data_IF_550520958937
#
_entry.id   IF_550520958937
#
_cell.length_a   1.000
_cell.length_b   1.000
_cell.length_c   1.000
_cell.angle_alpha   90.00
_cell.angle_beta   90.00
_cell.angle_gamma   90.00
#
_symmetry.space_group_name_H-M   'P 1'
#
loop_
_entity.id
_entity.type
_entity.pdbx_description
1 polymer ?
#
# COMPACT_ATOMS: atom_id res chain seq x y z
N UNK A 1 -8.66 -3.40 14.65
CA UNK A 1 -10.08 -3.98 15.38
C UNK A 1 -10.37 -4.60 16.02
N UNK A 2 -11.25 -4.55 16.89
CA UNK A 2 -11.65 -5.78 18.48
C UNK A 2 -12.79 -6.17 17.28
N UNK A 3 -13.47 -6.48 16.96
CA UNK A 3 -14.61 -7.23 16.27
C UNK A 3 -15.86 -8.18 17.11
N UNK A 4 -16.76 -8.03 17.06
CA UNK A 4 -17.58 -9.26 18.59
C UNK A 4 -18.02 -9.80 17.10
N UNK A 5 -17.92 -11.27 17.11
CA UNK A 5 -18.68 -11.77 16.02
C UNK A 5 -20.25 -12.66 16.52
N UNK A 6 -21.51 -12.27 16.21
CA UNK A 6 -22.69 -12.90 16.86
C UNK A 6 -22.28 -14.71 16.01
N UNK A 7 -23.57 -15.47 16.88
CA UNK A 7 -23.36 -17.02 17.04
C UNK A 7 -23.76 -17.08 15.59
N UNK A 8 -24.39 -16.31 14.58
CA UNK A 8 -24.92 -17.09 13.56
C UNK A 8 -24.16 -16.53 12.55
N UNK A 9 -22.91 -15.94 12.82
CA UNK A 9 -21.91 -15.88 11.93
C UNK A 9 -20.51 -16.78 12.45
N UNK A 10 -20.92 -17.02 13.64
CA UNK A 10 -19.37 -18.01 14.12
C UNK A 10 -19.57 -19.48 14.30
N UNK A 11 -21.34 -20.07 14.12
CA UNK A 11 -21.48 -21.86 13.61
C UNK A 11 -21.23 -21.60 11.91
N UNK A 12 -21.87 -20.71 10.83
CA UNK A 12 -20.98 -21.18 10.12
C UNK A 12 -19.70 -21.20 9.38
N UNK A 13 -19.23 -20.41 10.29
CA UNK A 13 -17.50 -20.06 9.69
C UNK A 13 -16.59 -21.20 10.44
N UNK A 14 -17.42 -22.08 11.25
CA UNK A 14 -16.59 -22.98 12.00
C UNK A 14 -16.92 -24.37 12.32
N UNK A 15 -18.23 -24.55 11.30
CA UNK A 15 -18.76 -26.13 10.72
C UNK A 15 -18.53 -26.56 9.63
N UNK A 16 -17.38 -27.68 10.12
CA UNK A 16 -16.25 -28.23 9.04
C UNK A 16 -17.81 -29.06 8.15
N UNK A 17 -18.60 -29.50 8.89
CA UNK A 17 -19.54 -30.85 7.93
C UNK A 17 -20.28 -29.74 6.66
N UNK A 18 -20.19 -28.70 6.39
CA UNK A 18 -20.50 -27.93 5.45
C UNK A 18 -19.80 -27.38 4.43
N UNK A 19 -19.76 -26.86 3.25
CA UNK A 19 -18.82 -26.26 2.73
C UNK A 19 -18.98 -24.73 2.78
N UNK A 20 -17.52 -24.42 3.31
CA UNK A 20 -17.85 -22.83 4.12
C UNK A 20 -17.68 -22.05 2.50
N UNK A 21 -18.74 -21.23 3.08
CA UNK A 21 -19.03 -20.10 1.92
C UNK A 21 -18.19 -19.23 1.51
N UNK A 22 -17.77 -18.75 0.62
CA UNK A 22 -16.25 -17.90 0.29
C UNK A 22 -16.50 -16.45 1.11
N UNK A 23 -17.45 -16.09 1.49
CA UNK A 23 -17.67 -14.63 2.07
C UNK A 23 -17.19 -14.83 3.48
N UNK A 24 -17.65 -15.85 4.37
CA UNK A 24 -16.71 -16.57 5.75
C UNK A 24 -15.12 -17.06 5.64
N UNK A 25 -14.88 -17.33 4.26
CA UNK A 25 -13.47 -17.56 3.92
C UNK A 25 -12.63 -15.81 3.69
N UNK A 26 -13.45 -15.41 2.71
CA UNK A 26 -12.59 -13.48 2.72
C UNK A 26 -13.25 -13.43 4.22
N UNK A 27 -13.86 -13.49 5.12
CA UNK A 27 -14.00 -12.63 6.44
C UNK A 27 -13.04 -12.79 7.27
N UNK A 28 -12.28 -13.96 7.21
CA UNK A 28 -11.01 -14.61 8.21
C UNK A 28 -10.06 -14.17 7.52
N UNK A 29 -9.44 -14.43 6.02
CA UNK A 29 -8.34 -13.73 5.43
C UNK A 29 -8.33 -12.20 5.69
N UNK A 30 -9.20 -11.51 5.52
CA UNK A 30 -9.11 -10.24 5.39
C UNK A 30 -9.08 -9.70 7.16
N UNK A 31 -9.51 -9.93 7.63
CA UNK A 31 -8.98 -10.13 8.79
C UNK A 31 -8.25 -10.19 9.63
N UNK A 32 -7.64 -11.09 9.24
CA UNK A 32 -6.10 -11.61 9.82
C UNK A 32 -5.33 -10.44 9.06
N UNK A 33 -5.41 -10.59 7.83
CA UNK A 33 -4.31 -9.65 6.76
C UNK A 33 -4.55 -8.09 7.52
N UNK A 34 -5.23 -7.63 7.96
CA UNK A 34 -5.28 -5.90 8.57
C UNK A 34 -5.31 -6.87 9.85
N UNK A 35 -5.06 -7.16 10.74
CA UNK A 35 -4.43 -7.44 12.13
C UNK A 35 -6.10 -7.27 12.97
N UNK A 36 -6.62 -7.32 12.59
CA UNK A 36 -8.10 -7.29 13.10
C UNK A 36 -8.15 -8.60 14.27
N UNK A 37 -8.69 -8.23 14.98
CA UNK A 37 -8.89 -8.99 16.52
C UNK A 37 -10.60 -9.32 16.51
N UNK A 38 -10.61 -10.49 16.12
CA UNK A 38 -11.98 -11.33 16.37
C UNK A 38 -12.50 -11.90 17.80
N UNK A 39 -13.70 -11.06 18.37
CA UNK A 39 -13.98 -11.73 19.58
C UNK A 39 -15.35 -12.55 19.42
N UNK A 40 -15.60 -12.95 21.02
CA UNK A 40 -16.79 -13.63 21.31
C UNK A 40 -17.24 -13.59 22.43
N UNK A 41 -18.41 -12.95 23.07
CA UNK A 41 -19.01 -12.93 23.98
C UNK A 41 -19.11 -14.17 25.03
N UNK A 42 -18.47 -14.17 25.96
CA UNK A 42 -18.54 -15.64 26.80
C UNK A 42 -20.33 -16.22 26.97
N UNK A 43 -21.36 -15.48 26.78
CA UNK A 43 -22.38 -15.48 27.19
C UNK A 43 -23.06 -16.56 25.71
N UNK A 44 -22.29 -16.35 24.98
CA UNK A 44 -22.59 -16.71 23.52
C UNK A 44 -22.19 -18.43 23.48
N UNK A 45 -21.53 -18.71 24.40
CA UNK A 45 -21.07 -20.24 25.03
C UNK A 45 -22.10 -21.04 25.47
N UNK A 46 -23.35 -20.63 25.71
CA UNK A 46 -24.31 -20.88 25.89
C UNK A 46 -25.28 -21.34 25.03
N UNK A 47 -25.47 -20.49 23.83
CA UNK A 47 -26.34 -20.74 23.23
C UNK A 47 -25.34 -21.74 22.10
N UNK A 48 -24.47 -21.88 21.84
CA UNK A 48 -23.37 -22.93 21.04
C UNK A 48 -23.81 -24.23 21.93
N UNK A 49 -23.76 -24.30 23.07
CA UNK A 49 -24.26 -25.39 24.04
C UNK A 49 -25.90 -26.07 23.96
N UNK A 50 -26.99 -24.81 23.43
CA UNK A 50 -27.59 -25.35 23.22
C UNK A 50 -28.02 -25.77 21.63
N UNK A 51 -27.43 -26.17 20.97
CA UNK A 51 -27.42 -26.67 19.45
C UNK A 51 -27.42 -28.05 19.61
N UNK A 52 -28.86 -28.14 19.05
CA UNK A 52 -29.72 -29.49 18.72
C UNK A 52 -28.88 -30.57 17.74
N UNK A 53 -27.73 -29.61 17.17
CA UNK A 53 -27.08 -31.00 16.60
C UNK A 53 -25.78 -31.03 17.19
N UNK A 54 -25.56 -32.23 18.06
CA UNK A 54 -24.70 -32.25 18.87
C UNK A 54 -23.12 -32.70 17.92
N UNK A 55 -22.82 -33.06 17.05
CA UNK A 55 -21.57 -33.15 16.14
C UNK A 55 -21.67 -31.72 15.78
N UNK A 56 -22.61 -30.95 15.39
CA UNK A 56 -21.46 -29.66 14.24
C UNK A 56 -21.57 -28.78 16.20
N UNK A 57 -21.66 -28.77 17.33
CA UNK A 57 -21.50 -28.41 18.55
C UNK A 57 -20.66 -28.68 19.18
N UNK A 58 -20.03 -29.97 18.97
CA UNK A 58 -18.43 -30.28 19.07
C UNK A 58 -17.42 -30.11 18.32
N UNK A 59 -17.82 -29.58 17.11
CA UNK A 59 -16.95 -29.25 15.84
C UNK A 59 -16.71 -27.87 16.53
N UNK A 60 -17.94 -26.75 16.37
CA UNK A 60 -17.75 -25.54 16.56
C UNK A 60 -16.91 -25.43 17.90
N UNK A 61 -18.01 -25.47 19.00
CA UNK A 61 -16.96 -25.64 20.63
C UNK A 61 -15.46 -25.69 20.43
N UNK A 62 -15.03 -27.08 20.13
CA UNK A 62 -13.56 -27.13 20.12
C UNK A 62 -12.82 -25.66 19.53
N UNK A 63 -13.07 -25.38 18.59
CA UNK A 63 -12.52 -24.43 17.91
C UNK A 63 -12.95 -22.55 18.24
N UNK A 64 -13.93 -22.41 19.12
CA UNK A 64 -13.77 -21.26 19.77
C UNK A 64 -12.64 -20.42 20.82
N UNK A 65 -11.84 -21.58 21.25
CA UNK A 65 -10.51 -21.29 21.74
C UNK A 65 -9.80 -20.80 20.86
N UNK A 66 -9.95 -20.54 19.19
CA UNK A 66 -9.44 -19.52 18.31
C UNK A 66 -9.63 -18.46 18.46
N UNK A 67 -10.52 -17.81 19.14
CA UNK A 67 -11.10 -16.45 19.10
C UNK A 67 -10.79 -16.11 20.81
N UNK A 68 -10.58 -14.64 21.03
CA UNK A 68 -10.44 -13.85 22.28
C UNK A 68 -11.73 -13.80 22.74
N UNK A 69 -11.56 -14.22 23.93
CA UNK A 69 -13.28 -13.63 24.83
C UNK A 69 -12.84 -12.41 25.50
N UNK A 70 -14.31 -11.48 25.72
CA UNK A 70 -14.19 -10.17 26.07
C UNK A 70 -14.02 -10.61 27.84
N UNK A 71 -12.96 -9.79 28.21
CA UNK A 71 -12.45 -10.36 29.81
C UNK A 71 -13.46 -9.35 30.32
N UNK A 72 -14.00 -9.74 31.53
CA UNK A 72 -15.35 -9.15 32.05
C UNK A 72 -16.50 -8.19 31.55
N UNK A 73 -16.92 -9.01 30.79
CA UNK A 73 -17.91 -8.41 29.56
C UNK A 73 -19.28 -7.43 30.59
N UNK A 74 -19.63 -6.35 30.18
CA UNK A 74 -20.75 -5.61 31.43
C UNK A 74 -21.82 -6.30 31.52
N UNK A 75 -22.46 -6.56 31.88
CA UNK A 75 -23.56 -7.58 32.28
C UNK A 75 -25.07 -6.52 32.24
N UNK A 76 -25.67 -7.00 31.61
CA UNK A 76 -27.18 -5.92 31.12
C UNK A 76 -28.32 -5.91 33.10
N UNK A 77 -28.12 -5.00 33.41
CA UNK A 77 -29.04 -5.49 34.42
C UNK A 77 -30.74 -4.88 34.12
N UNK A 78 -31.77 -5.19 34.88
CA UNK A 78 -33.13 -4.91 34.55
C UNK A 78 -33.86 -3.77 34.46
N UNK A 79 -32.96 -2.92 35.08
CA UNK A 79 -32.99 -1.73 35.13
C UNK A 79 -32.69 -0.77 33.48
N UNK A 80 -31.29 -1.17 33.19
CA UNK A 80 -30.55 -0.43 32.32
C UNK A 80 -31.32 -1.63 31.13
N UNK A 81 -31.66 -2.78 30.94
CA UNK A 81 -33.05 -3.20 29.92
C UNK A 81 -34.11 -2.07 29.71
N UNK A 82 -34.73 -2.14 30.71
CA UNK A 82 -36.13 -0.66 30.91
C UNK A 82 -35.85 0.03 30.09
N UNK A 83 -34.20 1.02 30.61
CA UNK A 83 -34.15 2.08 30.37
C UNK A 83 -33.74 2.38 28.47
N UNK A 84 -33.07 1.42 27.89
CA UNK A 84 -32.99 1.02 27.04
C UNK A 84 -34.05 0.99 26.10
N UNK A 85 -35.27 -0.07 26.34
CA UNK A 85 -36.25 -0.29 25.83
C UNK A 85 -36.01 -1.36 25.25
N UNK A 86 -34.96 -2.24 25.74
CA UNK A 86 -34.62 -3.88 25.54
C UNK A 86 -36.07 -4.69 26.20
N UNK A 87 -36.46 -5.41 25.28
CA UNK A 87 -36.91 -6.25 25.84
C UNK A 87 -36.41 -7.70 26.12
N UNK A 88 -36.50 -8.83 27.28
CA UNK A 88 -35.70 -10.13 27.42
C UNK A 88 -36.90 -11.16 27.53
N UNK A 89 -37.53 -11.80 26.58
CA UNK A 89 -38.64 -12.31 26.67
C UNK A 89 -37.98 -13.96 26.85
N UNK A 90 -37.02 -14.58 26.21
CA UNK A 90 -35.74 -16.10 26.43
C UNK A 90 -34.46 -15.84 26.44
N UNK A 91 -33.96 -16.78 26.74
CA UNK A 91 -32.71 -17.15 26.72
C UNK A 91 -31.81 -16.67 25.55
N UNK A 92 -32.10 -16.61 24.34
CA UNK A 92 -31.52 -16.10 23.02
C UNK A 92 -31.74 -14.70 23.34
N UNK A 93 -32.58 -14.06 23.77
CA UNK A 93 -32.99 -12.62 23.77
C UNK A 93 -31.61 -11.64 25.00
N UNK A 94 -31.90 -12.43 25.63
CA UNK A 94 -31.15 -11.98 27.26
C UNK A 94 -29.16 -12.37 26.69
N UNK A 95 -28.96 -13.10 25.74
CA UNK A 95 -27.92 -12.96 25.03
C UNK A 95 -27.50 -11.95 23.98
N UNK A 96 -27.87 -11.81 23.14
CA UNK A 96 -28.25 -10.71 22.02
C UNK A 96 -27.84 -9.20 22.42
N UNK A 97 -29.04 -9.32 23.81
CA UNK A 97 -28.97 -7.58 24.98
C UNK A 97 -27.57 -7.72 25.66
N UNK A 98 -26.99 -9.13 26.02
CA UNK A 98 -25.71 -8.67 26.77
C UNK A 98 -24.42 -8.29 25.53
N UNK A 99 -24.74 -8.59 24.56
CA UNK A 99 -23.70 -8.53 23.39
C UNK A 99 -23.56 -7.05 22.53
N UNK A 100 -25.02 -6.67 22.69
CA UNK A 100 -25.21 -4.98 22.29
C UNK A 100 -24.93 -4.41 22.99
N UNK A 101 -25.14 -4.54 24.47
CA UNK A 101 -24.77 -3.65 25.91
C UNK A 101 -23.45 -3.78 26.07
N UNK A 102 -22.41 -5.43 25.75
CA UNK A 102 -20.97 -4.98 25.34
C UNK A 102 -20.38 -4.02 24.22
N UNK A 103 -20.99 -3.61 23.34
CA UNK A 103 -20.86 -3.05 22.22
C UNK A 103 -21.15 -1.35 22.57
N UNK A 104 -22.28 -1.26 23.37
CA UNK A 104 -22.74 0.24 24.04
C UNK A 104 -21.90 0.48 25.05
N UNK A 105 -21.74 0.18 25.70
CA UNK A 105 -20.24 -0.02 26.91
C UNK A 105 -18.54 0.36 26.28
N UNK A 106 -18.59 0.03 24.72
CA UNK A 106 -17.56 -0.12 24.26
C UNK A 106 -16.93 -1.38 24.57
N UNK A 107 -16.77 -2.27 24.81
CA UNK A 107 -15.80 -3.21 25.15
C UNK A 107 -15.38 -4.07 23.46
N UNK A 108 -15.97 -3.95 22.74
CA UNK A 108 -15.63 -4.01 21.08
C UNK A 108 -15.71 -2.75 20.11
N UNK A 109 -15.15 -2.88 18.78
CA UNK A 109 -15.68 -1.29 18.31
C UNK A 109 -16.47 -1.92 17.34
N UNK A 110 -16.89 -2.91 16.51
CA UNK A 110 -18.11 -3.14 15.85
C UNK A 110 -18.38 -4.65 16.10
N UNK A 111 -19.89 -5.28 15.83
CA UNK A 111 -20.54 -6.22 15.66
C UNK A 111 -21.19 -6.98 15.00
N UNK A 112 -20.30 -7.98 14.34
CA UNK A 112 -21.28 -8.82 12.93
C UNK A 112 -21.85 -9.89 13.21
N UNK A 113 -23.22 -9.44 12.52
CA UNK A 113 -24.40 -10.04 12.59
C UNK A 113 -25.14 -10.26 11.58
N UNK A 114 -26.01 -11.14 11.28
CA UNK A 114 -26.98 -11.26 9.71
C UNK A 114 -28.17 -11.16 11.00
N UNK A 115 -28.57 -11.42 11.55
CA UNK A 115 -29.79 -11.10 12.33
C UNK A 115 -30.57 -10.02 13.00
N UNK A 116 -31.57 -10.28 12.16
CA UNK A 116 -32.57 -9.10 12.00
C UNK A 116 -32.81 -8.19 13.14
N UNK A 117 -33.72 -9.17 14.43
CA UNK A 117 -33.52 -9.08 15.57
C UNK A 117 -32.69 -8.03 16.29
N UNK A 118 -31.19 -8.11 16.26
CA UNK A 118 -30.14 -7.35 16.91
C UNK A 118 -29.96 -5.98 15.71
N UNK A 119 -30.24 -6.38 14.65
CA UNK A 119 -30.04 -4.89 13.67
C UNK A 119 -31.47 -4.01 14.37
N UNK A 120 -32.46 -4.42 14.52
CA UNK A 120 -33.54 -3.74 15.18
C UNK A 120 -33.60 -2.90 16.25
N UNK A 121 -32.79 -4.14 17.39
CA UNK A 121 -32.18 -3.74 18.97
C UNK A 121 -31.26 -2.60 19.14
N UNK A 122 -30.37 -3.32 17.39
CA UNK A 122 -29.30 -1.88 17.71
C UNK A 122 -29.50 -0.37 17.22
N UNK A 123 -30.99 -0.22 16.29
CA UNK A 123 -31.18 0.86 16.16
C UNK A 123 -31.95 1.41 17.17
N UNK A 124 -32.64 1.13 18.41
CA UNK A 124 -33.40 1.81 18.90
C UNK A 124 -31.93 2.01 20.25
N UNK A 125 -31.56 1.75 20.34
CA UNK A 125 -30.74 2.01 21.32
C UNK A 125 -29.37 3.00 20.59
N UNK A 126 -29.15 3.49 19.53
CA UNK A 126 -28.68 4.36 18.72
C UNK A 126 -27.15 3.43 18.25
N UNK A 127 -26.63 2.61 18.05
CA UNK A 127 -25.95 1.45 17.85
C UNK A 127 -25.48 0.96 16.32
N UNK A 128 -26.88 1.55 15.31
CA UNK A 128 -26.70 1.07 14.18
C UNK A 128 -25.33 1.28 13.02
N UNK A 129 -24.81 1.90 13.73
CA UNK A 129 -23.01 2.30 13.19
C UNK A 129 -22.34 1.73 13.43
N UNK A 130 -22.42 0.37 14.38
CA UNK A 130 -21.29 -0.21 14.75
C UNK A 130 -21.79 -1.93 14.66
N UNK A 131 -23.17 -1.84 13.80
CA UNK A 131 -23.72 -3.31 13.89
C UNK A 131 -23.77 -3.44 12.10
N UNK A 132 -22.93 -4.43 11.59
CA UNK A 132 -22.58 -4.72 10.46
C UNK A 132 -23.60 -6.05 10.28
N UNK A 133 -23.95 -6.41 8.65
CA UNK A 133 -23.70 -7.38 7.99
C UNK A 133 -23.04 -8.27 7.48
N UNK A 134 -22.48 -9.37 7.50
CA UNK A 134 -21.16 -10.03 6.82
C UNK A 134 -21.26 -9.38 5.71
N UNK A 135 -21.92 -8.83 4.60
CA UNK A 135 -21.94 -8.71 3.54
C UNK A 135 -21.14 -6.95 3.43
N UNK A 136 -21.69 -6.13 4.26
CA UNK A 136 -21.63 -4.85 4.53
C UNK A 136 -20.36 -4.63 4.98
N UNK A 137 -20.01 -5.54 6.16
CA UNK A 137 -18.27 -5.49 6.90
C UNK A 137 -17.39 -6.11 5.82
N UNK A 138 -17.88 -7.11 4.91
CA UNK A 138 -16.80 -7.53 3.77
C UNK A 138 -16.21 -5.85 2.99
N UNK A 139 -17.93 -5.34 2.86
CA UNK A 139 -17.42 -4.39 2.01
C UNK A 139 -16.45 -3.17 2.91
N UNK A 140 -16.71 -3.08 4.01
CA UNK A 140 -15.61 -2.01 4.74
C UNK A 140 -14.33 -2.91 4.63
N UNK A 141 -14.33 -3.93 4.93
CA UNK A 141 -12.74 -4.75 4.98
C UNK A 141 -11.73 -4.15 3.61
N UNK A 142 -12.49 -4.49 2.73
CA UNK A 142 -12.50 -4.07 1.10
C UNK A 142 -11.93 -2.56 1.08
N UNK A 143 -12.65 -1.74 1.32
CA UNK A 143 -12.43 -0.25 1.26
C UNK A 143 -10.86 -0.22 2.42
N UNK A 144 -10.91 -0.83 3.29
CA UNK A 144 -9.23 -0.75 3.93
C UNK A 144 -7.83 -1.58 3.96
N UNK A 145 -8.70 -2.57 2.61
CA UNK A 145 -6.97 -2.74 2.16
C UNK A 145 -6.63 -2.01 0.87
N UNK A 146 -6.04 -0.97 1.82
CA UNK A 146 -4.78 -0.59 0.47
C UNK A 146 -3.84 -1.81 -0.10
N UNK A 147 -4.13 -2.12 -1.07
CA UNK A 147 -3.25 -3.09 -1.79
C UNK A 147 -2.97 -1.79 -2.37
N UNK A 148 -1.43 -1.51 -2.51
CA UNK A 148 -1.08 -0.40 -3.30
C UNK A 148 -1.08 -0.63 -4.54
N UNK A 149 -1.40 0.37 -5.43
CA UNK A 149 -2.14 0.23 -7.08
C UNK A 149 -0.80 -0.17 -7.23
N UNK A 150 -0.72 -1.37 -7.99
CA UNK A 150 0.72 -1.99 -8.65
C UNK A 150 0.25 -2.03 -10.25
N UNK A 151 1.08 -1.34 -10.70
CA UNK A 151 1.06 -0.69 -11.72
C UNK A 151 2.02 -2.29 -12.88
N UNK A 152 1.43 -1.75 -14.21
CA UNK A 152 1.84 -2.63 -15.61
C UNK A 152 2.61 -1.14 -16.19
N UNK A 153 3.82 -1.17 -15.81
CA UNK A 153 5.09 -0.09 -16.16
C UNK A 153 5.70 -1.10 -17.47
N UNK A 154 5.93 -0.39 -18.81
CA UNK A 154 6.28 -1.00 -20.08
C UNK A 154 8.15 -0.73 -20.08
N UNK A 155 8.00 -2.02 -20.62
CA UNK A 155 9.73 -2.67 -20.08
C UNK A 155 10.28 -2.77 -18.51
N UNK A 156 8.98 -2.39 -17.52
CA UNK A 156 10.08 -3.10 -16.34
C UNK A 156 8.71 -3.77 -15.52
N UNK A 157 9.50 -4.46 -14.50
CA UNK A 157 8.74 -5.65 -13.77
C UNK A 157 8.59 -5.49 -12.13
N UNK A 158 7.25 -5.41 -11.84
CA UNK A 158 7.39 -4.88 -10.27
C UNK A 158 7.45 -6.93 -9.42
N UNK A 159 8.36 -7.19 -9.13
CA UNK A 159 8.37 -8.33 -7.90
C UNK A 159 8.76 -8.24 -7.00
N UNK A 160 8.89 -9.36 -6.15
CA UNK A 160 9.17 -9.57 -4.76
C UNK A 160 10.76 -10.22 -4.90
N UNK A 161 11.49 -9.64 -4.32
CA UNK A 161 12.73 -9.96 -3.85
C UNK A 161 12.78 -11.32 -3.69
N UNK A 162 12.17 -12.64 -3.53
CA UNK A 162 12.51 -13.76 -3.26
C UNK A 162 12.03 -14.13 -4.93
N UNK A 163 11.47 -13.65 -5.65
CA UNK A 163 11.98 -13.71 -6.93
C UNK A 163 13.30 -13.82 -7.67
N UNK A 164 13.97 -13.21 -7.05
CA UNK A 164 15.21 -12.38 -7.60
C UNK A 164 16.34 -13.51 -7.18
N UNK A 165 16.96 -13.44 -8.17
CA UNK A 165 18.13 -14.63 -7.75
C UNK A 165 19.52 -13.73 -7.39
N UNK A 166 19.60 -13.59 -6.49
CA UNK A 166 20.69 -12.59 -5.51
C UNK A 166 22.55 -13.15 -5.86
N UNK A 167 22.64 -13.98 -6.73
CA UNK A 167 23.56 -14.87 -6.51
C UNK A 167 24.55 -14.58 -7.78
N UNK A 168 23.26 -13.44 -8.86
CA UNK A 168 23.41 -12.77 -10.37
C UNK A 168 25.27 -11.91 -10.28
N UNK A 169 25.77 -12.12 -10.94
CA UNK A 169 26.76 -10.85 -11.04
C UNK A 169 26.71 -9.51 -11.19
N UNK A 170 25.67 -9.40 -11.10
CA UNK A 170 24.91 -7.95 -10.86
C UNK A 170 25.00 -7.27 -9.81
N UNK A 171 24.82 -8.10 -8.61
CA UNK A 171 24.67 -8.00 -7.61
C UNK A 171 26.48 -7.72 -6.63
N UNK A 172 27.34 -7.83 -7.53
CA UNK A 172 28.60 -8.37 -6.49
C UNK A 172 29.46 -7.11 -5.93
N UNK A 173 29.06 -6.07 -6.90
CA UNK A 173 29.57 -4.80 -6.33
C UNK A 173 28.88 -4.42 -4.89
N UNK A 174 28.03 -4.64 -5.40
CA UNK A 174 27.06 -4.60 -3.78
C UNK A 174 27.30 -5.36 -2.44
N UNK A 175 28.03 -7.02 -2.73
CA UNK A 175 28.17 -7.51 -1.94
C UNK A 175 29.49 -6.66 -1.60
N UNK A 176 30.23 -6.12 -2.15
CA UNK A 176 31.67 -5.69 -2.36
C UNK A 176 31.20 -4.34 -0.83
N UNK A 177 30.73 -3.43 -1.64
CA UNK A 177 30.62 -2.04 -0.88
C UNK A 177 29.78 -2.20 0.30
N UNK A 178 28.83 -3.26 0.71
CA UNK A 178 28.15 -3.84 2.29
C UNK A 178 28.08 -4.82 2.57
N UNK A 179 29.03 -4.49 3.45
CA UNK A 179 29.38 -6.07 4.54
C UNK A 179 27.42 -6.20 4.57
N UNK A 180 27.66 -7.51 4.75
CA UNK A 180 26.44 -8.29 4.92
C UNK A 180 25.25 -8.28 3.66
N UNK A 181 25.70 -7.48 3.19
CA UNK A 181 24.83 -7.39 1.55
C UNK A 181 23.39 -8.72 1.89
N UNK A 182 24.04 -10.32 1.46
CA UNK A 182 23.31 -11.07 1.43
C UNK A 182 22.21 -11.08 2.36
N UNK A 183 22.58 -11.45 3.55
CA UNK A 183 21.90 -11.72 4.92
C UNK A 183 20.80 -10.20 4.89
N UNK A 184 20.80 -9.06 4.44
CA UNK A 184 19.87 -8.11 4.13
C UNK A 184 19.22 -8.36 3.12
N UNK A 185 19.58 -8.71 1.71
CA UNK A 185 18.93 -9.11 0.76
C UNK A 185 18.22 -10.46 1.27
N UNK A 186 18.55 -11.33 1.93
CA UNK A 186 17.67 -12.36 2.27
C UNK A 186 16.77 -11.91 3.69
N UNK A 187 16.77 -10.87 3.98
CA UNK A 187 15.87 -10.40 5.17
C UNK A 187 14.58 -9.78 4.85
N UNK A 188 14.72 -9.02 3.43
CA UNK A 188 14.37 -8.21 2.74
C UNK A 188 13.37 -9.00 1.98
N UNK A 189 13.44 -10.23 1.40
CA UNK A 189 12.89 -11.10 1.11
C UNK A 189 11.93 -11.83 1.81
N UNK A 190 12.57 -12.10 3.00
CA UNK A 190 11.61 -13.16 3.82
C UNK A 190 10.33 -11.85 4.32
N UNK A 191 10.29 -10.47 4.54
CA UNK A 191 9.23 -9.48 4.70
C UNK A 191 8.46 -8.74 3.76
N UNK A 192 8.78 -9.99 2.41
CA UNK A 192 8.08 -9.52 1.64
C UNK A 192 8.41 -8.60 0.72
N UNK A 193 9.66 -8.04 0.79
CA UNK A 193 9.95 -6.41 0.18
C UNK A 193 9.79 -6.77 -1.59
N UNK A 194 8.99 -5.85 -2.24
CA UNK A 194 9.20 -5.64 -3.88
C UNK A 194 10.30 -4.52 -4.23
N UNK A 195 10.10 -5.16 -5.21
CA UNK A 195 11.52 -3.94 -6.18
C UNK A 195 10.83 -3.79 -7.52
N UNK A 196 10.79 -2.48 -8.38
CA UNK A 196 10.70 -2.87 -9.65
C UNK A 196 12.17 -3.24 -10.06
N UNK A 197 12.59 -3.99 -11.50
CA UNK A 197 13.57 -4.67 -11.73
C UNK A 197 13.67 -4.64 -13.45
N UNK A 198 14.44 -4.78 -14.21
CA UNK A 198 14.55 -4.31 -15.67
C UNK A 198 15.61 -5.81 -16.18
N UNK A 199 15.33 -6.40 -16.43
CA UNK A 199 16.22 -7.40 -17.54
C UNK A 199 16.66 -7.76 -18.56
N UNK A 200 17.36 -7.91 -18.85
CA UNK A 200 17.73 -7.87 -20.61
C UNK A 200 17.19 -9.18 -21.67
N UNK A 201 17.32 -9.24 -22.31
CA UNK A 201 16.26 -10.73 -23.06
C UNK A 201 16.79 -12.18 -22.93
N UNK A 202 18.26 -11.92 -21.65
CA UNK A 202 17.96 -13.31 -21.39
C UNK A 202 17.60 -13.62 -19.84
N UNK A 203 17.31 -12.51 -19.60
CA UNK A 203 16.89 -12.62 -18.22
C UNK A 203 17.54 -12.55 -16.93
N UNK A 204 18.48 -11.38 -16.90
CA UNK A 204 19.94 -11.37 -16.37
C UNK A 204 18.81 -9.66 -15.93
N UNK A 205 19.47 -9.24 -14.51
CA UNK A 205 18.98 -7.90 -14.05
C UNK A 205 20.15 -6.90 -14.50
N UNK A 206 19.63 -5.99 -15.34
CA UNK A 206 20.17 -4.59 -15.41
C UNK A 206 19.71 -3.78 -14.90
N UNK A 207 18.68 -3.70 -14.21
CA UNK A 207 18.51 -2.07 -13.68
C UNK A 207 17.77 -3.05 -12.30
N UNK A 208 17.88 -2.28 -10.75
CA UNK A 208 17.02 -2.57 -9.90
C UNK A 208 16.78 -1.70 -9.05
N UNK A 209 15.49 -1.34 -8.22
CA UNK A 209 15.11 -0.12 -7.25
C UNK A 209 14.32 -1.25 -6.58
N UNK A 210 14.78 -1.24 -5.00
CA UNK A 210 14.12 -2.23 -4.36
C UNK A 210 13.53 -0.99 -3.14
N UNK A 211 12.27 -0.83 -2.97
CA UNK A 211 11.54 0.19 -2.35
C UNK A 211 11.20 -0.14 -0.97
N UNK A 212 10.56 0.48 -0.37
CA UNK A 212 9.69 0.46 1.46
C UNK A 212 8.89 1.63 1.61
N UNK A 213 7.78 1.41 1.95
CA UNK A 213 6.71 2.71 2.87
C UNK A 213 7.07 2.21 4.16
N UNK A 214 7.35 3.97 4.77
CA UNK A 214 7.73 4.27 5.85
C UNK A 214 6.69 5.81 5.98
N UNK A 215 6.31 6.01 7.56
CA UNK A 215 5.50 6.79 7.98
C UNK A 215 6.23 7.63 9.07
N UNK A 216 6.64 8.93 9.44
CA UNK A 216 6.68 9.60 10.19
C UNK A 216 8.25 8.89 10.78
N UNK A 217 8.87 9.18 9.83
CA UNK A 217 10.08 8.66 10.15
C UNK A 217 11.53 9.54 10.22
N UNK A 218 12.69 9.30 11.10
CA UNK A 218 13.88 9.92 11.81
C UNK A 218 14.37 9.69 10.50
N UNK A 219 14.69 10.55 8.94
CA UNK A 219 15.77 10.48 7.97
C UNK A 219 17.43 10.60 8.33
N UNK A 220 17.35 11.84 9.00
CA UNK A 220 19.32 11.89 9.19
C UNK A 220 19.29 12.25 11.18
N UNK A 221 20.57 12.49 11.03
CA UNK A 221 21.41 12.06 12.67
C UNK A 221 21.10 13.07 13.22
N UNK A 222 20.41 13.71 12.76
CA UNK A 222 20.09 15.35 13.13
C UNK A 222 18.75 14.93 14.43
N UNK A 223 18.03 14.08 13.98
CA UNK A 223 16.80 13.74 15.16
C UNK A 223 15.51 14.16 14.78
N UNK A 224 15.48 15.31 13.95
CA UNK A 224 14.14 15.34 13.15
C UNK A 224 13.32 14.50 11.98
N UNK A 225 12.00 14.45 12.88
CA UNK A 225 10.98 13.61 11.99
C UNK A 225 10.34 13.97 11.16
N UNK A 226 10.38 13.68 9.78
CA UNK A 226 9.87 13.83 8.75
C UNK A 226 8.41 13.32 8.76
N UNK A 227 7.64 14.21 8.70
CA UNK A 227 6.38 13.80 8.72
C UNK A 227 5.62 13.55 7.62
N UNK A 228 4.52 12.42 7.90
CA UNK A 228 3.97 12.47 6.32
C UNK A 228 4.23 10.56 5.89
N UNK A 229 3.17 9.99 4.68
CA UNK A 229 4.04 8.48 4.19
C UNK A 229 5.36 8.84 3.07
N UNK A 230 6.15 7.90 3.42
CA UNK A 230 7.54 8.13 2.70
C UNK A 230 7.73 7.19 1.69
N UNK A 231 8.26 7.15 1.00
CA UNK A 231 8.91 5.81 -0.14
C UNK A 231 10.48 6.17 0.25
N UNK A 232 10.81 5.13 0.83
CA UNK A 232 12.56 4.67 1.30
C UNK A 232 12.97 4.09 -0.06
N UNK A 233 13.87 4.34 -1.54
CA UNK A 233 14.24 3.76 -2.62
C UNK A 233 15.76 3.11 -1.57
N UNK A 234 15.54 1.48 -1.02
CA UNK A 234 16.91 1.50 -0.20
C UNK A 234 17.77 0.79 -1.09
N UNK A 235 17.68 0.30 -2.24
CA UNK A 235 18.36 -0.05 -3.13
C UNK A 235 18.47 0.32 -4.56
N UNK A 236 19.18 1.40 -5.19
CA UNK A 236 19.38 1.86 -6.69
C UNK A 236 20.37 1.65 -7.27
N UNK A 237 20.00 0.78 -8.41
CA UNK A 237 21.25 -0.01 -8.91
C UNK A 237 20.87 -0.06 -10.52
N UNK A 238 22.09 0.80 -11.78
CA UNK A 238 21.85 0.18 -13.38
C UNK A 238 23.26 -0.41 -12.87
N UNK A 239 23.42 -1.72 -13.92
CA UNK A 239 23.92 -2.07 -14.32
C UNK A 239 24.93 -1.26 -15.36
N UNK A 240 26.68 -1.45 -15.13
CA UNK A 240 27.38 -0.62 -16.00
C UNK A 240 27.93 -0.69 -17.52
N UNK A 241 26.79 -1.87 -17.78
CA UNK A 241 26.83 -2.26 -19.68
C UNK A 241 25.20 -1.53 -19.75
N UNK A 242 24.75 -0.99 -19.12
CA UNK A 242 23.10 -0.53 -19.18
C UNK A 242 23.06 0.81 -19.33
N UNK A 243 24.65 1.49 -18.58
CA UNK A 243 24.67 3.30 -18.58
C UNK A 243 24.69 3.49 -20.04
N UNK A 244 24.27 4.43 -20.15
CA UNK A 244 22.86 5.63 -21.53
C UNK A 244 22.05 5.15 -22.10
N UNK A 245 21.36 4.10 -21.72
CA UNK A 245 19.77 3.26 -21.77
C UNK A 245 19.11 4.03 -20.86
N UNK A 246 19.60 5.30 -19.91
CA UNK A 246 18.60 6.00 -19.27
C UNK A 246 17.69 5.14 -18.49
N UNK A 247 17.95 3.88 -17.65
CA UNK A 247 17.16 2.80 -16.93
C UNK A 247 16.85 3.62 -15.59
N UNK A 248 18.38 4.44 -15.15
CA UNK A 248 18.06 5.18 -13.87
C UNK A 248 16.71 6.38 -13.68
N UNK A 249 16.50 6.86 -15.23
CA UNK A 249 15.85 7.99 -15.24
C UNK A 249 14.24 7.31 -15.07
N UNK A 250 14.44 6.10 -15.78
CA UNK A 250 13.14 4.99 -16.07
C UNK A 250 12.93 4.60 -14.58
N UNK A 251 13.56 4.30 -13.73
CA UNK A 251 12.93 4.45 -12.53
C UNK A 251 12.71 5.22 -11.58
N UNK A 252 13.02 6.56 -11.63
CA UNK A 252 12.90 7.70 -10.88
C UNK A 252 11.47 8.03 -11.39
N UNK A 253 11.15 7.55 -12.60
CA UNK A 253 9.72 8.35 -13.06
C UNK A 253 8.83 6.71 -12.66
N UNK A 254 8.99 5.82 -12.19
CA UNK A 254 8.44 4.96 -12.06
C UNK A 254 8.17 5.29 -10.55
N UNK A 255 9.30 5.52 -9.67
CA UNK A 255 9.37 5.84 -7.93
C UNK A 255 8.40 6.96 -8.11
N UNK A 256 8.33 7.91 -9.16
CA UNK A 256 7.29 9.36 -8.91
C UNK A 256 6.21 9.36 -9.36
N UNK A 257 5.83 8.59 -10.33
CA UNK A 257 4.09 8.28 -10.57
C UNK A 257 3.71 7.44 -9.36
N UNK A 258 4.34 6.08 -8.92
CA UNK A 258 3.66 5.65 -7.65
C UNK A 258 3.43 6.26 -6.46
N UNK A 259 4.56 7.58 -6.32
CA UNK A 259 4.35 8.14 -4.92
C UNK A 259 3.35 8.96 -5.38
N UNK A 260 2.81 9.31 -6.57
CA UNK A 260 1.13 10.45 -6.40
C UNK A 260 0.40 9.14 -6.33
N UNK A 261 0.30 8.36 -6.68
CA UNK A 261 -0.92 7.10 -6.99
C UNK A 261 -1.34 7.29 -5.77
N UNK A 262 -0.16 6.38 -4.62
CA UNK A 262 -0.34 6.25 -3.86
C UNK A 262 -0.04 7.35 -2.50
N UNK A 263 -0.46 8.91 -3.20
CA UNK A 263 -0.87 10.03 -2.28
C UNK A 263 0.55 10.10 -1.29
N UNK A 264 1.65 9.69 -1.42
CA UNK A 264 3.02 9.60 -0.81
C UNK A 264 3.19 11.38 -0.90
N UNK A 265 3.81 12.14 0.73
CA UNK A 265 4.51 12.51 0.78
C UNK A 265 5.90 13.05 0.39
N UNK A 266 6.60 12.28 0.56
CA UNK A 266 8.22 12.10 0.35
C UNK A 266 8.36 10.96 -0.58
N UNK A 267 9.79 10.94 -1.48
CA UNK A 267 10.99 10.19 -1.52
C UNK A 267 12.08 10.68 -1.52
N UNK A 268 12.85 9.63 -0.66
CA UNK A 268 14.15 9.62 -0.45
C UNK A 268 15.34 8.02 -0.54
N UNK A 269 16.43 8.67 -0.50
CA UNK A 269 17.25 7.51 -0.74
C UNK A 269 18.65 7.97 0.01
N UNK A 270 19.50 6.20 0.40
CA UNK A 270 20.97 7.14 1.06
C UNK A 270 21.55 6.63 0.28
N UNK A 271 22.64 7.63 -0.09
CA UNK A 271 23.82 7.05 -0.88
C UNK A 271 25.08 7.61 -0.29
N UNK A 272 26.41 6.20 -0.73
CA UNK A 272 27.48 6.20 0.03
C UNK A 272 28.53 5.95 -0.86
N UNK A 273 29.61 7.46 -1.02
CA UNK A 273 30.64 7.10 -1.58
C UNK A 273 30.63 7.91 -2.82
N UNK A 274 32.25 8.21 -3.32
CA UNK A 274 32.27 8.92 -4.71
C UNK A 274 32.05 8.07 -5.76
N UNK A 275 31.59 6.61 -5.74
CA UNK A 275 31.29 5.59 -7.02
C UNK A 275 29.75 6.12 -7.61
N UNK A 276 28.76 6.51 -6.64
CA UNK A 276 27.56 6.84 -6.72
C UNK A 276 27.28 8.85 -7.29
N UNK A 277 28.37 9.54 -7.63
CA UNK A 277 28.24 10.66 -7.95
C UNK A 277 27.49 10.65 -9.38
N UNK A 278 27.11 9.51 -10.34
CA UNK A 278 26.21 9.28 -11.33
C UNK A 278 25.10 9.49 -10.71
N UNK A 279 24.75 8.66 -9.45
CA UNK A 279 23.74 8.22 -9.06
C UNK A 279 22.66 9.82 -7.97
N UNK A 280 24.17 10.45 -7.67
CA UNK A 280 23.52 12.06 -7.02
C UNK A 280 23.61 12.74 -8.19
N UNK A 281 24.11 13.29 -8.94
CA UNK A 281 24.04 13.87 -10.23
C UNK A 281 22.32 13.63 -11.00
N UNK A 282 21.62 12.55 -10.67
CA UNK A 282 20.24 11.91 -11.40
C UNK A 282 19.43 12.48 -10.68
N UNK A 283 19.66 12.32 -9.05
CA UNK A 283 18.82 12.24 -7.85
C UNK A 283 18.56 14.26 -8.05
N UNK A 284 19.60 15.15 -8.09
CA UNK A 284 19.41 16.15 -8.06
C UNK A 284 18.82 16.59 -9.75
N UNK A 285 19.44 16.52 -10.58
CA UNK A 285 18.40 16.90 -11.67
C UNK A 285 17.06 16.42 -12.18
N UNK A 286 16.50 15.53 -11.45
CA UNK A 286 15.53 15.30 -10.63
C UNK A 286 14.66 15.87 -9.55
N UNK A 287 15.08 16.61 -8.71
CA UNK A 287 14.65 17.40 -7.63
C UNK A 287 14.72 17.35 -6.26
N UNK A 288 15.54 16.05 -6.59
CA UNK A 288 16.70 15.34 -4.62
C UNK A 288 17.18 16.88 -4.06
N UNK A 289 17.22 17.10 -3.05
CA UNK A 289 18.13 17.52 -2.26
C UNK A 289 18.63 17.45 -0.98
N UNK A 290 19.85 17.28 -0.69
CA UNK A 290 20.52 16.92 0.69
C UNK A 290 20.16 17.12 1.76
N UNK A 291 19.43 16.30 2.43
CA UNK A 291 18.71 16.51 3.43
C UNK A 291 19.77 16.53 4.63
N UNK A 292 20.84 15.91 4.95
CA UNK A 292 22.03 15.75 5.88
C UNK A 292 22.81 14.50 6.08
N UNK A 293 23.14 13.83 6.60
CA UNK A 293 23.78 12.43 6.89
C UNK A 293 22.78 11.55 7.60
N UNK A 294 23.08 10.04 7.53
CA UNK A 294 22.68 9.33 8.44
C UNK A 294 23.42 7.98 8.37
N UNK A 295 23.89 8.32 9.56
CA UNK A 295 25.55 7.64 10.05
C UNK A 295 26.60 8.19 9.22
N UNK A 296 27.20 7.23 7.48
CA UNK A 296 28.06 7.77 6.55
C UNK A 296 27.48 7.79 5.58
N UNK A 297 26.14 7.88 5.35
CA UNK A 297 25.66 8.22 4.33
C UNK A 297 25.09 9.41 3.80
N UNK A 298 24.71 9.83 2.84
CA UNK A 298 24.36 10.90 2.72
C UNK A 298 22.98 10.66 2.36
N UNK A 299 21.69 11.64 2.72
CA UNK A 299 20.39 11.52 2.79
C UNK A 299 19.90 12.45 1.49
N UNK A 300 19.46 12.31 0.24
CA UNK A 300 18.79 12.70 -0.53
C UNK A 300 17.19 12.60 -0.30
N UNK A 301 16.34 13.83 -0.45
CA UNK A 301 15.32 13.32 0.02
C UNK A 301 14.59 14.36 -1.09
N UNK A 302 12.97 14.35 -2.03
CA UNK A 302 12.33 14.98 -2.84
C UNK A 302 10.60 14.91 -2.00
N UNK A 303 10.12 16.18 -1.97
CA UNK A 303 9.04 16.36 -1.91
C UNK A 303 8.35 16.11 -3.12
N UNK A 304 6.99 14.70 -2.49
CA UNK A 304 6.05 14.72 -3.35
C UNK A 304 4.63 15.08 -3.20
N UNK A 305 4.92 16.50 -3.04
CA UNK A 305 3.55 17.42 -3.40
C UNK A 305 4.16 19.02 -3.77
N UNK A 306 3.49 19.69 -4.13
CA UNK A 306 3.39 21.58 -4.22
C UNK A 306 3.71 21.84 -3.03
N UNK A 307 4.54 22.58 -2.86
CA UNK A 307 4.39 23.70 -1.26
C UNK A 307 4.53 25.02 -2.01
N UNK A 308 4.42 25.93 -1.07
CA UNK A 308 4.22 27.34 -1.74
C UNK A 308 5.98 27.43 -1.29
N UNK A 309 6.20 28.05 -2.46
CA UNK A 309 7.86 28.51 -2.89
C UNK A 309 7.96 29.95 -3.05
N UNK A 310 9.17 30.76 -3.18
CA UNK A 310 9.38 31.44 -3.78
C UNK A 310 10.42 31.10 -4.85
N UNK A 311 10.48 29.96 -5.66
CA UNK A 311 11.02 29.30 -6.65
C UNK A 311 11.07 29.71 -7.63
N UNK A 312 11.48 30.14 -8.68
CA UNK A 312 10.76 30.39 -10.55
C UNK A 312 10.50 29.36 -10.83
N UNK A 313 9.48 29.84 -11.56
CA UNK A 313 8.52 28.63 -12.18
C UNK A 313 9.52 27.62 -12.73
N UNK A 314 10.63 27.47 -13.03
CA UNK A 314 11.78 26.19 -13.49
C UNK A 314 11.89 25.97 -12.45
N UNK A 315 12.93 26.22 -11.44
CA UNK A 315 13.05 25.11 -10.57
C UNK A 315 11.90 24.88 -9.51
N UNK A 316 11.07 25.47 -9.39
CA UNK A 316 9.61 24.91 -8.85
C UNK A 316 9.18 23.98 -9.34
N UNK A 317 9.46 23.52 -11.22
CA UNK A 317 8.90 22.16 -11.68
C UNK A 317 10.16 21.43 -11.51
N UNK A 318 10.89 21.76 -11.93
CA UNK A 318 12.03 20.56 -11.38
C UNK A 318 12.26 19.89 -9.85
N UNK A 319 12.03 20.76 -9.05
CA UNK A 319 11.43 20.54 -7.54
C UNK A 319 10.73 19.78 -7.09
N UNK A 320 9.31 20.15 -7.72
CA UNK A 320 8.53 19.32 -7.83
C UNK A 320 7.64 18.07 -8.65
N UNK A 321 7.93 18.25 -9.75
CA UNK A 321 8.08 17.29 -10.62
C UNK A 321 7.36 15.90 -10.43
N UNK A 322 5.98 15.64 -10.57
CA UNK A 322 5.36 15.77 -11.52
C UNK A 322 4.39 16.93 -11.02
N UNK A 323 4.32 17.46 -9.98
CA UNK A 323 3.32 18.32 -9.32
C UNK A 323 3.95 19.39 -10.23
N UNK A 324 3.04 20.92 -10.22
CA UNK A 324 3.59 21.78 -11.00
C UNK A 324 3.09 23.16 -10.38
N UNK A 325 3.05 24.71 -10.27
CA UNK A 325 2.38 25.69 -10.17
C UNK A 325 1.57 25.62 -11.16
N UNK A 326 -0.06 25.81 -11.27
CA UNK A 326 -0.90 26.67 -11.83
C UNK A 326 -1.75 27.72 -11.04
N UNK A 327 -0.68 28.51 -12.13
CA UNK A 327 -1.51 30.24 -11.88
C UNK A 327 -1.07 30.55 -12.85
N UNK A 328 -1.80 31.79 -12.68
CA UNK A 328 -1.74 33.05 -14.19
C UNK A 328 -0.31 33.77 -14.70
N UNK A 329 0.92 33.28 -13.49
CA UNK A 329 2.21 34.09 -14.01
C UNK A 329 2.95 32.48 -15.22
N UNK A 330 2.01 31.28 -15.17
CA UNK A 330 2.39 29.86 -16.14
C UNK A 330 1.89 30.13 -17.42
N UNK A 331 2.29 29.98 -18.23
CA UNK A 331 2.22 29.95 -19.66
C UNK A 331 1.58 28.23 -19.65
N UNK A 332 0.39 28.04 -20.42
CA UNK A 332 0.23 26.35 -20.53
C UNK A 332 0.17 26.67 -22.16
N UNK A 333 0.92 25.99 -22.55
CA UNK A 333 1.08 25.19 -24.34
C UNK A 333 0.70 23.59 -24.71
N UNK A 334 -0.29 23.53 -25.35
CA UNK A 334 -0.32 21.86 -25.98
C UNK A 334 0.77 21.84 -27.07
N UNK A 335 1.71 20.76 -26.93
CA UNK A 335 2.81 20.26 -28.03
C UNK A 335 2.28 19.55 -28.47
N UNK A 336 2.17 19.43 -30.18
CA UNK A 336 1.18 18.34 -31.22
C UNK A 336 2.49 17.47 -31.01
N UNK A 337 2.07 16.27 -31.13
CA UNK A 337 3.38 14.79 -31.04
C UNK A 337 2.67 13.90 -32.51
N UNK A 338 3.78 13.79 -33.54
CA UNK A 338 3.27 12.34 -34.83
C UNK A 338 3.47 11.17 -33.60
N UNK A 339 2.57 10.42 -34.29
CA UNK A 339 1.99 9.05 -33.72
C UNK A 339 3.73 8.52 -33.66
N UNK A 340 4.09 8.48 -34.81
CA UNK A 340 5.58 7.38 -34.59
C UNK A 340 6.78 8.19 -33.63
N UNK A 341 6.41 9.30 -33.88
CA UNK A 341 7.22 9.31 -31.98
C UNK A 341 6.45 8.82 -30.76
N UNK A 342 5.46 9.47 -30.64
CA UNK A 342 4.32 9.13 -29.51
C UNK A 342 5.01 7.64 -28.97
N UNK A 343 4.73 6.41 -30.15
CA UNK A 343 4.86 5.22 -30.11
C UNK A 343 6.51 5.18 -29.66
N UNK A 344 7.60 5.98 -29.80
CA UNK A 344 8.94 5.79 -29.44
C UNK A 344 8.97 6.43 -27.92
N UNK A 345 8.11 7.34 -27.70
CA UNK A 345 8.69 8.25 -26.35
C UNK A 345 7.85 8.06 -25.07
N UNK A 346 7.04 7.48 -25.48
CA UNK A 346 5.60 7.31 -24.68
C UNK A 346 5.55 5.64 -24.52
N UNK A 347 6.38 5.00 -24.27
CA UNK A 347 6.31 3.67 -24.00
C UNK A 347 4.86 3.23 -23.01
N UNK A 348 4.81 3.42 -22.28
CA UNK A 348 3.48 3.52 -21.38
C UNK A 348 2.00 3.71 -21.60
N UNK A 349 2.18 4.16 -22.81
CA UNK A 349 0.49 4.52 -23.87
C UNK A 349 0.98 4.15 -24.68
N UNK A 350 2.20 3.58 -25.94
CA UNK A 350 2.04 3.13 -26.98
C UNK A 350 1.33 1.75 -27.34
N UNK A 351 1.03 1.60 -28.06
CA UNK A 351 0.46 -0.01 -28.94
C UNK A 351 0.68 -1.01 -28.42
N UNK A 352 2.04 -1.10 -28.11
CA UNK A 352 3.44 -1.83 -27.38
C UNK A 352 2.42 -2.54 -25.78
N UNK A 353 1.79 -1.74 -25.48
CA UNK A 353 1.20 -1.73 -23.94
C UNK A 353 0.31 -3.09 -24.27
N UNK A 354 -0.25 -3.64 -23.10
CA UNK A 354 -0.88 -5.18 -22.98
C UNK A 354 -0.37 -6.12 -23.86
N UNK A 355 0.46 -6.34 -24.99
CA UNK A 355 0.93 -6.79 -25.66
C UNK A 355 2.16 -8.47 -24.95
N UNK A 356 2.17 -9.41 -25.56
CA UNK A 356 3.25 -9.82 -25.15
C UNK A 356 4.49 -9.37 -24.43
N UNK A 357 4.84 -8.98 -25.57
CA UNK A 357 6.63 -8.63 -25.57
C UNK A 357 6.17 -6.55 -24.38
N UNK A 358 5.45 -6.55 -23.75
CA UNK A 358 5.30 -5.06 -23.14
C UNK A 358 6.03 -4.98 -21.59
N UNK A 359 6.97 -6.19 -21.61
CA UNK A 359 7.98 -6.27 -20.37
C UNK A 359 9.38 -6.54 -21.32
N UNK A 360 9.44 -6.32 -22.00
CA UNK A 360 10.77 -7.04 -22.87
C UNK A 360 11.33 -5.36 -23.22
N UNK A 361 12.57 -5.16 -22.45
CA UNK A 361 12.96 -3.88 -22.78
C UNK A 361 13.74 -3.55 -23.88
N UNK A 362 14.33 -5.01 -24.13
CA UNK A 362 15.10 -4.43 -25.46
C UNK A 362 14.21 -4.17 -26.50
N UNK A 363 13.05 -4.08 -26.59
CA UNK A 363 12.46 -3.95 -27.52
C UNK A 363 12.06 -2.07 -27.80
N UNK A 364 12.51 -1.68 -26.45
CA UNK A 364 12.15 0.04 -26.19
C UNK A 364 13.68 1.10 -26.42
N UNK A 365 13.21 2.13 -27.07
CA UNK A 365 13.99 2.70 -27.35
C UNK A 365 14.53 3.59 -26.16
N UNK A 366 16.40 4.06 -25.72
CA UNK A 366 16.39 5.12 -24.86
C UNK A 366 15.83 5.79 -24.39
N UNK A 367 14.77 6.40 -25.54
CA UNK A 367 14.30 7.85 -25.41
C UNK A 367 12.77 7.45 -24.67
N UNK A 368 12.77 6.28 -24.62
CA UNK A 368 11.10 5.43 -24.07
C UNK A 368 11.77 6.20 -22.34
N UNK A 369 12.69 5.79 -21.93
CA UNK A 369 12.97 5.61 -20.69
C UNK A 369 13.64 6.90 -20.08
N UNK A 370 13.19 8.28 -20.94
CA UNK A 370 13.24 9.45 -19.84
C UNK A 370 12.27 10.32 -19.71
N UNK A 371 12.37 11.11 -18.76
CA UNK A 371 11.62 12.23 -18.02
C UNK A 371 11.53 13.35 -18.95
N UNK A 372 12.95 13.90 -18.80
CA UNK A 372 13.02 14.72 -20.26
C UNK A 372 13.14 14.26 -21.28
N UNK A 373 12.39 14.96 -21.96
CA UNK A 373 11.98 14.92 -23.60
C UNK A 373 12.54 16.05 -24.48
N UNK A 374 13.26 16.35 -25.38
CA UNK A 374 13.44 17.49 -26.44
C UNK A 374 12.57 17.46 -27.52
N UNK A 375 11.71 18.55 -27.65
CA UNK A 375 10.61 18.76 -28.65
C UNK A 375 11.39 19.52 -29.95
N UNK A 376 11.41 19.29 -30.92
CA UNK A 376 11.85 19.73 -32.57
C UNK A 376 11.16 20.15 -32.77
N UNK A 377 10.36 21.19 -33.39
CA UNK A 377 9.59 21.59 -34.34
C UNK A 377 9.97 22.94 -35.36
N UNK A 378 9.13 23.31 -36.06
CA UNK A 378 9.06 24.44 -37.03
C UNK A 378 8.01 25.01 -36.83
N UNK A 379 7.39 25.84 -35.78
CA UNK A 379 6.68 26.21 -35.12
C UNK A 379 7.19 27.75 -35.22
N UNK A 380 6.50 28.82 -35.18
CA UNK A 380 7.09 30.21 -35.55
C UNK A 380 6.62 30.70 -34.37
N UNK A 381 6.11 30.10 -32.98
CA UNK A 381 6.13 30.54 -31.54
C UNK A 381 6.68 30.46 -30.74
N UNK A 382 7.34 32.07 -30.70
CA UNK A 382 8.38 32.08 -29.90
C UNK A 382 8.65 32.62 -28.20
N UNK A 383 6.86 32.70 -27.79
CA UNK A 383 6.93 32.95 -26.62
C UNK A 383 6.77 32.13 -25.34
N UNK A 384 7.22 30.79 -25.49
CA UNK A 384 7.75 29.88 -25.11
C UNK A 384 8.84 30.50 -23.83
N UNK A 385 8.63 30.44 -22.61
CA UNK A 385 9.62 30.86 -21.61
C UNK A 385 9.97 29.64 -20.48
N UNK A 386 11.17 29.30 -20.01
CA UNK A 386 11.61 28.50 -19.45
C UNK A 386 10.30 28.25 -17.81
N UNK A 387 10.16 27.48 -17.51
CA UNK A 387 8.92 27.32 -16.73
C UNK A 387 7.54 27.17 -16.93
N UNK A 388 7.22 27.65 -18.02
CA UNK A 388 6.02 27.21 -18.88
C UNK A 388 5.74 25.65 -18.87
N UNK A 389 4.59 25.67 -18.70
CA UNK A 389 4.07 23.82 -18.82
C UNK A 389 3.29 23.36 -20.66
#
# INVERSE_FOLDING_TARGET
>A
MNILLDTNIIIPLEDTSRILDSSFAELRKLSVEQSHCLYIHPMQLEDINRDKNQERRKIVFSRLKQYSQIENPPILSDQECHELGLSQSNDNDKVDNNILFALYRGAAHLLVTNDEGIHRKATKIGLQDKVYRLEQFLLLLRRYTTVPFSFDYTGVKERFLYEIDKNQPFFESLRLSYDGFDKWFQKCATDKRKCWCIEDGTGNIVAICIYKHEQDAQLTDSGDIIHGRILKLCTFKVDIKARGKKLGERLLYIAFDYCVKNKLDWVYLHTFGEEQKTLVGLCLDYGFYCLGKYKQDDVYIKPMKLKEDDYGSLDSLIRYYPYFKDNESVQKFIIPIRPQYHEDLFPDFSSMKGSLFEKDQSLYSCQGNTIKKAYLCHSKIKTIRKGDI
#
